data_IF_752504344106
#
_entry.id   IF_752504344106
#
_cell.length_a   1.000
_cell.length_b   1.000
_cell.length_c   1.000
_cell.angle_alpha   90.00
_cell.angle_beta   90.00
_cell.angle_gamma   90.00
#
_symmetry.space_group_name_H-M   'P 1'
#
loop_
_entity.id
_entity.type
_entity.pdbx_description
1 polymer ?
#
# COMPACT_ATOMS: atom_id res chain seq x y z
N UNK A 1 3.23 13.75 -6.68
CA UNK A 1 3.86 12.95 -5.61
C UNK A 1 4.74 13.74 -5.08
N UNK A 2 4.56 12.43 -3.57
CA UNK A 2 5.66 13.25 -2.70
C UNK A 2 6.01 12.04 -1.79
N UNK A 3 7.57 12.18 -1.77
CA UNK A 3 8.34 11.01 -1.08
C UNK A 3 7.81 10.57 0.56
N UNK A 4 7.74 9.38 0.65
CA UNK A 4 7.51 8.71 2.25
C UNK A 4 8.80 9.00 2.67
N UNK A 5 8.46 9.98 3.92
CA UNK A 5 9.69 9.68 4.64
C UNK A 5 9.50 8.16 5.99
N UNK A 6 10.76 8.01 6.28
CA UNK A 6 10.97 6.27 7.40
C UNK A 6 9.72 6.16 7.85
N UNK A 7 9.33 7.59 9.22
CA UNK A 7 8.19 7.12 9.68
C UNK A 7 6.85 6.54 8.74
N UNK A 8 6.51 7.69 7.78
CA UNK A 8 5.22 7.17 6.91
C UNK A 8 5.14 6.15 6.37
N UNK A 9 6.27 5.90 5.75
CA UNK A 9 6.70 4.34 5.00
C UNK A 9 6.67 3.15 6.07
N UNK A 10 6.95 2.90 7.10
CA UNK A 10 6.73 2.11 8.22
C UNK A 10 5.01 2.12 8.61
N UNK A 11 4.00 3.61 8.67
CA UNK A 11 3.11 3.14 9.06
C UNK A 11 2.24 2.76 7.47
N UNK A 12 2.35 3.09 6.43
CA UNK A 12 1.77 2.81 5.39
C UNK A 12 2.15 0.82 5.34
N UNK A 13 3.25 0.78 4.87
CA UNK A 13 3.44 -0.72 5.36
C UNK A 13 2.92 -1.63 6.59
N UNK A 14 3.29 -0.88 7.50
CA UNK A 14 2.76 -1.95 8.92
C UNK A 14 1.04 -1.82 9.39
N UNK A 15 0.53 -0.60 8.19
CA UNK A 15 -1.06 -0.92 8.09
C UNK A 15 -1.46 -1.82 6.96
N UNK A 16 -0.83 -1.96 5.98
CA UNK A 16 -0.83 -2.75 4.86
C UNK A 16 -0.74 -4.63 5.24
N UNK A 17 0.15 -4.64 5.73
CA UNK A 17 0.60 -5.68 6.00
C UNK A 17 -0.68 -6.50 6.78
N UNK A 18 -0.92 -5.79 8.38
CA UNK A 18 -1.85 -5.80 9.29
C UNK A 18 -3.19 -6.15 8.49
N UNK A 19 -3.47 -5.61 7.38
CA UNK A 19 -4.86 -5.76 6.31
C UNK A 19 -4.62 -7.12 5.78
N UNK A 20 -3.30 -7.12 4.70
CA UNK A 20 -3.21 -8.33 4.01
C UNK A 20 -3.29 -9.94 4.72
N UNK A 21 -2.83 -9.46 6.40
CA UNK A 21 -2.99 -10.54 7.21
C UNK A 21 -3.81 -10.75 7.55
N UNK A 22 -4.59 -10.12 7.99
CA UNK A 22 -5.91 -10.05 8.78
C UNK A 22 -6.84 -11.22 7.48
N UNK A 23 -6.61 -10.72 6.27
CA UNK A 23 -7.46 -11.43 5.40
C UNK A 23 -6.81 -12.58 5.11
N UNK A 24 -5.81 -13.23 5.53
CA UNK A 24 -4.43 -14.24 4.87
C UNK A 24 -4.14 -14.37 3.43
N UNK A 25 -3.90 -13.20 3.25
CA UNK A 25 -3.16 -12.86 2.04
C UNK A 25 -1.63 -13.06 1.69
N UNK A 26 -0.90 -13.87 1.47
CA UNK A 26 0.61 -13.79 1.59
C UNK A 26 1.01 -13.08 0.67
N UNK A 27 2.12 -12.28 0.63
CA UNK A 27 2.30 -11.43 0.14
C UNK A 27 4.19 -10.89 0.16
N UNK A 28 4.86 -10.07 -0.49
CA UNK A 28 5.90 -9.57 -0.41
C UNK A 28 6.07 -8.42 -0.96
N UNK A 29 6.90 -7.62 -0.34
CA UNK A 29 7.27 -6.20 -0.47
C UNK A 29 8.54 -6.41 -2.23
N UNK A 30 8.38 -5.38 -3.05
CA UNK A 30 9.31 -5.18 -3.62
C UNK A 30 9.90 -4.00 -4.24
N UNK A 31 10.73 -3.60 -5.01
CA UNK A 31 11.24 -2.78 -5.42
C UNK A 31 11.77 -1.67 -4.58
N UNK A 32 11.31 -0.19 -4.18
CA UNK A 32 11.90 0.98 -3.85
C UNK A 32 11.16 0.80 -2.37
N UNK A 33 10.22 0.06 -1.71
CA UNK A 33 9.15 -0.43 -0.45
C UNK A 33 10.58 -1.41 0.27
N UNK A 34 11.12 -2.28 -0.28
CA UNK A 34 11.46 -3.52 -0.23
C UNK A 34 13.49 -2.92 0.36
N UNK A 35 13.60 -2.06 -0.76
CA UNK A 35 15.06 -1.47 -0.25
C UNK A 35 14.97 -0.38 0.89
N UNK A 36 14.25 0.22 1.25
CA UNK A 36 13.91 0.89 2.08
C UNK A 36 13.50 0.32 3.73
N UNK A 37 12.69 -0.87 3.24
CA UNK A 37 13.02 -1.91 4.69
C UNK A 37 13.80 -2.21 5.15
N UNK A 38 15.19 -3.25 4.18
CA UNK A 38 16.08 -3.91 4.48
C UNK A 38 17.23 -2.94 4.31
N UNK A 39 17.59 -1.35 4.28
CA UNK A 39 18.61 -0.47 4.67
C UNK A 39 17.99 0.57 5.08
N UNK A 40 17.28 0.94 6.45
CA UNK A 40 17.17 2.11 6.95
C UNK A 40 17.24 3.45 6.58
N UNK A 41 19.01 3.45 6.40
CA UNK A 41 19.84 4.44 6.04
C UNK A 41 20.32 4.80 4.46
N UNK A 42 19.62 3.64 3.57
CA UNK A 42 19.55 4.12 2.27
C UNK A 42 19.20 5.72 1.79
N UNK A 43 19.53 6.03 0.90
CA UNK A 43 19.16 7.92 0.59
C UNK A 43 17.87 7.46 -0.57
N UNK A 44 17.81 6.14 -1.20
CA UNK A 44 16.28 6.05 -1.41
C UNK A 44 14.95 6.10 -1.22
N UNK A 45 14.32 7.29 -1.29
CA UNK A 45 12.69 7.42 -0.72
C UNK A 45 11.97 6.67 -1.91
N UNK A 46 11.15 6.46 -1.55
CA UNK A 46 9.75 6.13 -2.51
C UNK A 46 8.62 6.71 -2.04
N UNK A 47 7.88 7.08 -3.31
CA UNK A 47 6.44 7.66 -3.69
C UNK A 47 5.71 6.49 -2.84
N UNK A 48 5.72 5.22 -3.41
CA UNK A 48 4.63 4.38 -3.17
C UNK A 48 5.17 2.87 -2.73
N UNK A 49 4.50 2.03 -2.79
CA UNK A 49 4.60 0.44 -2.24
C UNK A 49 4.28 -0.47 -3.17
N UNK A 50 5.45 -1.18 -3.54
CA UNK A 50 5.56 -1.95 -4.52
C UNK A 50 5.32 -3.36 -3.67
N UNK A 51 4.74 -4.34 -4.12
CA UNK A 51 4.03 -5.36 -3.40
C UNK A 51 3.61 -7.18 -4.68
N UNK A 52 3.96 -7.84 -4.35
CA UNK A 52 3.30 -9.27 -5.22
C UNK A 52 2.41 -9.63 -4.19
N UNK A 53 1.23 -10.68 -4.18
CA UNK A 53 0.05 -10.95 -3.97
C UNK A 53 0.71 -12.73 -4.01
N UNK A 54 0.04 -13.60 -2.74
CA UNK A 54 -0.23 -15.08 -3.96
C UNK A 54 -1.52 -15.22 -4.15
N UNK A 55 -2.07 -15.38 -5.23
CA UNK A 55 -2.97 -15.66 -5.46
C UNK A 55 -3.64 -17.11 -5.34
N UNK A 56 -4.15 -17.74 -4.58
CA UNK A 56 -4.94 -19.09 -4.18
C UNK A 56 -6.09 -19.38 -4.60
N UNK A 57 -7.40 -20.47 -4.24
CA UNK A 57 -8.12 -21.04 -4.71
C UNK A 57 -9.55 -19.66 -4.59
N UNK A 58 -9.34 -18.90 -3.81
CA UNK A 58 -9.94 -17.43 -3.54
C UNK A 58 -10.11 -16.85 -4.75
N UNK A 59 -8.96 -17.00 -5.64
CA UNK A 59 -9.15 -15.76 -6.90
C UNK A 59 -8.97 -14.44 -6.26
N UNK A 60 -8.26 -14.23 -5.49
CA UNK A 60 -8.29 -12.46 -5.37
C UNK A 60 -6.89 -12.24 -5.92
N UNK A 61 -7.07 -11.83 -7.31
CA UNK A 61 -5.47 -11.17 -7.97
C UNK A 61 -5.41 -9.57 -7.49
N UNK A 62 -4.47 -8.96 -8.25
CA UNK A 62 -4.20 -7.59 -7.99
C UNK A 62 -5.00 -6.98 -8.50
N UNK A 63 -5.80 -6.93 -8.95
CA UNK A 63 -7.23 -6.24 -9.57
C UNK A 63 -8.45 -6.32 -8.61
N UNK A 64 -8.66 -7.40 -8.53
CA UNK A 64 -9.54 -7.79 -7.31
C UNK A 64 -9.21 -7.64 -5.75
N UNK A 65 -7.51 -7.15 -5.34
CA UNK A 65 -7.62 -6.46 -4.31
C UNK A 65 -8.07 -5.25 -3.80
N UNK A 66 -7.91 -4.51 -4.89
CA UNK A 66 -8.28 -2.74 -4.84
C UNK A 66 -9.63 -2.73 -4.28
N UNK A 67 -10.94 -3.67 -5.05
CA UNK A 67 -12.00 -3.69 -4.48
C UNK A 67 -12.24 -4.30 -3.10
N UNK A 68 -11.45 -5.46 -2.48
CA UNK A 68 -11.20 -6.12 -1.48
C UNK A 68 -11.11 -5.03 -0.51
N UNK A 69 -9.53 -4.46 -0.76
CA UNK A 69 -9.18 -3.10 0.69
C UNK A 69 -9.79 -1.92 0.59
N UNK A 70 -11.12 -1.46 -0.87
CA UNK A 70 -11.85 -0.22 -1.04
C UNK A 70 -12.98 -0.83 0.24
N UNK A 71 -13.54 -1.97 -0.08
CA UNK A 71 -14.59 -2.42 0.86
C UNK A 71 -14.97 -2.70 1.99
N UNK A 72 -13.13 -3.18 2.13
CA UNK A 72 -13.02 -3.64 3.51
C UNK A 72 -12.63 -2.56 4.46
N UNK A 73 -11.62 -2.05 4.25
CA UNK A 73 -11.20 -0.83 4.81
C UNK A 73 -11.51 0.24 4.52
N UNK A 74 -12.72 0.85 4.06
CA UNK A 74 -12.61 2.24 3.87
C UNK A 74 -12.40 3.41 4.11
N UNK A 75 -11.67 3.11 5.57
CA UNK A 75 -11.23 4.72 6.58
C UNK A 75 -9.78 4.76 6.13
N UNK A 76 -8.92 3.85 5.88
CA UNK A 76 -7.81 3.00 5.16
C UNK A 76 -7.45 3.12 3.79
N UNK A 77 -8.15 2.97 3.01
CA UNK A 77 -8.00 3.43 1.16
C UNK A 77 -8.92 3.49 0.84
N UNK A 78 -8.52 4.36 -0.38
CA UNK A 78 -9.79 4.67 -1.25
C UNK A 78 -8.90 4.30 -3.19
N UNK A 79 -10.05 4.68 -3.88
CA UNK A 79 -9.10 4.43 -5.17
C UNK A 79 -8.97 5.40 -5.73
N UNK A 80 -7.46 5.33 -6.50
CA UNK A 80 -7.19 6.15 -7.16
C UNK A 80 -7.14 6.21 -8.56
N UNK A 81 -7.47 7.20 -9.68
CA UNK A 81 -8.25 6.59 -11.02
C UNK A 81 -6.78 7.59 -11.85
N UNK A 82 -6.01 7.45 -12.52
CA UNK A 82 -5.63 8.57 -13.32
C UNK A 82 -5.41 8.22 -15.03
N UNK A 83 -6.03 6.98 -15.19
CA UNK A 83 -5.55 6.40 -16.68
C UNK A 83 -6.76 5.54 -17.13
N UNK A 84 -7.90 5.96 -16.01
CA UNK A 84 -9.09 4.92 -16.28
C UNK A 84 -9.12 3.44 -15.88
N UNK A 85 -8.06 3.25 -14.48
CA UNK A 85 -8.01 1.89 -14.25
C UNK A 85 -7.63 2.41 -12.63
N UNK A 86 -8.45 1.73 -11.53
CA UNK A 86 -8.58 1.91 -10.33
C UNK A 86 -7.45 1.50 -9.58
N UNK A 87 -6.80 1.97 -8.75
CA UNK A 87 -5.92 1.31 -7.65
C UNK A 87 -5.93 1.82 -6.52
N UNK A 88 -5.25 1.04 -5.57
CA UNK A 88 -5.91 1.10 -4.22
C UNK A 88 -4.98 1.92 -3.86
N UNK A 89 -5.63 2.87 -3.00
CA UNK A 89 -4.12 4.27 -2.57
C UNK A 89 -4.63 4.16 -0.99
N UNK A 90 -3.62 4.14 0.36
CA UNK A 90 -3.59 4.20 1.37
C UNK A 90 -3.42 5.82 1.92
N UNK A 91 -4.77 5.88 3.01
CA UNK A 91 -5.47 7.49 3.13
C UNK A 91 -4.04 7.67 4.23
N UNK A 92 -2.81 8.09 3.92
CA UNK A 92 -2.02 8.62 5.04
C UNK A 92 -2.38 9.91 5.21
N UNK A 93 -2.58 10.31 6.81
CA UNK A 93 -2.76 11.34 7.63
C UNK A 93 -1.14 12.46 7.76
N UNK A 94 -1.00 13.36 6.64
CA UNK A 94 -0.23 14.33 7.10
C UNK A 94 -0.53 15.35 8.16
N UNK A 95 -0.05 15.94 8.59
CA UNK A 95 -0.65 16.98 9.56
C UNK A 95 -0.70 17.96 8.39
N UNK A 96 -1.40 18.83 8.39
CA UNK A 96 -1.81 19.85 7.56
C UNK A 96 -2.16 19.45 6.00
N UNK A 97 -2.01 18.36 5.68
CA UNK A 97 -3.18 18.17 4.41
C UNK A 97 -4.18 18.16 4.51
N UNK A 98 -5.32 19.02 3.92
CA UNK A 98 -6.14 18.83 3.98
C UNK A 98 -7.22 17.96 2.55
N UNK A 99 -7.02 16.62 2.73
CA UNK A 99 -7.79 16.20 1.43
C UNK A 99 -9.04 16.73 1.01
N UNK A 100 -9.21 17.65 -0.13
CA UNK A 100 -10.40 17.74 -0.25
C UNK A 100 -10.80 16.94 -2.01
#
# INVERSE_FOLDING_TARGET
MAFLNPREWRTVVSTLAQKLDFRNIDYTLMDGAAVNFLNLNHPRLTEDIDLVIHVDNRQITADCLTTLLLHSFPADFEGANQYGHAIPAYKLQRPGHIVT
#
